data_IF_566752704061
#
_entry.id   IF_566752704061
#
_cell.length_a   1.000
_cell.length_b   1.000
_cell.length_c   1.000
_cell.angle_alpha   90.00
_cell.angle_beta   90.00
_cell.angle_gamma   90.00
#
_symmetry.space_group_name_H-M   'P 1'
#
loop_
_entity.id
_entity.type
_entity.pdbx_description
1 polymer ?
#
# COMPACT_ATOMS: atom_id res chain seq x y z
N UNK A 1 18.54 -9.00 2.74
CA UNK A 1 18.71 -6.75 3.81
C UNK A 1 17.14 -6.46 3.33
N UNK A 2 16.79 -6.21 4.58
CA UNK A 2 15.31 -5.93 5.37
C UNK A 2 14.82 -4.17 4.58
N UNK A 3 15.98 -3.09 4.62
CA UNK A 3 16.53 -2.09 4.25
C UNK A 3 15.84 -2.23 2.56
N UNK A 4 15.72 -2.96 1.77
CA UNK A 4 15.73 -2.56 0.40
C UNK A 4 14.70 -1.92 0.02
N UNK A 5 13.59 -2.02 0.19
CA UNK A 5 12.49 -1.34 0.41
C UNK A 5 12.54 -0.17 0.79
N UNK A 6 12.66 0.59 1.80
CA UNK A 6 12.88 2.49 2.75
C UNK A 6 14.52 2.52 1.44
N UNK A 7 15.67 1.86 1.12
CA UNK A 7 16.69 2.27 0.46
C UNK A 7 16.11 2.38 -1.35
N UNK A 8 15.40 1.78 -1.59
CA UNK A 8 14.71 2.42 -3.47
C UNK A 8 14.15 3.17 -2.87
N UNK A 9 13.21 3.27 -2.17
CA UNK A 9 12.26 5.17 -2.06
C UNK A 9 13.82 6.03 -1.92
N UNK A 10 14.55 6.15 -0.87
CA UNK A 10 15.14 7.21 -0.30
C UNK A 10 16.43 7.14 -1.95
N UNK A 11 16.35 6.40 -2.46
CA UNK A 11 17.48 6.37 -4.08
C UNK A 11 16.36 7.26 -5.25
N UNK A 12 15.23 6.84 -5.03
CA UNK A 12 14.24 7.47 -6.00
C UNK A 12 13.69 8.74 -5.88
N UNK A 13 13.90 9.26 -4.43
CA UNK A 13 12.57 10.38 -3.96
C UNK A 13 13.86 11.55 -3.43
N UNK A 14 14.89 10.92 -3.40
CA UNK A 14 16.09 12.23 -2.25
C UNK A 14 15.63 12.50 -1.23
N UNK A 15 14.85 11.43 -0.27
CA UNK A 15 14.29 12.37 0.76
C UNK A 15 15.57 11.22 2.05
N UNK A 16 15.66 11.81 2.94
CA UNK A 16 16.78 10.93 3.58
C UNK A 16 16.32 10.15 4.03
N UNK A 17 17.15 8.64 4.07
CA UNK A 17 17.32 7.27 4.15
C UNK A 17 16.25 6.76 5.82
N UNK A 18 16.62 7.45 6.85
CA UNK A 18 16.29 7.27 8.40
C UNK A 18 15.00 8.09 8.31
N UNK A 19 14.24 9.19 7.54
CA UNK A 19 13.22 9.81 7.52
C UNK A 19 12.53 8.72 6.53
N UNK A 20 13.08 8.04 5.51
CA UNK A 20 12.24 6.86 4.98
C UNK A 20 11.96 6.00 5.77
N UNK A 21 12.65 5.46 6.90
CA UNK A 21 12.51 4.05 7.78
C UNK A 21 11.42 4.59 8.63
N UNK A 22 11.55 5.76 9.56
CA UNK A 22 10.83 6.41 10.27
C UNK A 22 9.19 6.01 9.89
N UNK A 23 9.36 6.48 8.61
CA UNK A 23 7.91 6.46 8.00
C UNK A 23 7.48 4.96 7.71
N UNK A 24 8.66 4.46 6.94
CA UNK A 24 8.26 2.77 6.64
C UNK A 24 7.64 2.18 7.98
N UNK A 25 8.25 1.97 9.05
CA UNK A 25 7.82 1.21 10.44
C UNK A 25 6.13 1.83 10.32
N UNK A 26 5.47 2.83 10.15
CA UNK A 26 4.27 3.49 10.36
C UNK A 26 3.49 2.56 9.09
N UNK A 27 4.34 2.14 8.08
CA UNK A 27 3.54 1.09 6.63
C UNK A 27 4.10 -0.23 7.60
N UNK A 28 4.28 -0.38 8.28
CA UNK A 28 4.82 -2.13 8.79
C UNK A 28 5.59 -2.69 7.93
N UNK A 29 6.83 -1.89 7.69
CA UNK A 29 8.56 -2.53 7.86
C UNK A 29 9.00 -2.68 8.76
N UNK A 30 9.96 -3.21 8.82
CA UNK A 30 10.29 -4.67 10.09
C UNK A 30 11.68 -4.69 9.74
N UNK A 31 12.50 -4.07 10.87
CA UNK A 31 14.00 -4.15 11.09
C UNK A 31 14.42 -5.83 10.65
N UNK A 32 13.79 -6.70 10.58
CA UNK A 32 13.68 -8.08 10.35
C UNK A 32 13.23 -8.66 9.32
N UNK A 33 12.21 -8.19 9.49
CA UNK A 33 11.26 -8.61 8.12
C UNK A 33 10.57 -8.06 7.28
N UNK A 34 11.76 -7.02 6.62
CA UNK A 34 11.64 -5.83 5.43
C UNK A 34 9.98 -5.74 5.30
N UNK A 35 9.79 -4.81 4.36
CA UNK A 35 8.92 -4.38 3.78
C UNK A 35 7.92 -4.96 2.35
N UNK A 36 6.64 -5.08 2.52
CA UNK A 36 5.21 -5.73 1.21
C UNK A 36 6.24 -4.55 0.20
N UNK A 37 5.98 -4.53 -0.99
CA UNK A 37 6.20 -4.49 -2.03
C UNK A 37 4.93 -3.14 -2.36
N UNK A 38 3.50 -3.54 -2.17
CA UNK A 38 2.39 -2.73 -1.93
C UNK A 38 2.95 -1.46 -0.94
N UNK A 39 3.20 -1.84 0.07
CA UNK A 39 3.21 -1.13 1.05
C UNK A 39 4.02 0.07 1.06
N UNK A 40 5.20 -0.42 0.50
CA UNK A 40 6.30 0.68 0.08
C UNK A 40 5.38 1.56 -1.52
N UNK A 41 4.93 1.22 -1.91
CA UNK A 41 4.25 1.97 -3.13
C UNK A 41 3.75 2.65 -2.61
N UNK A 42 2.45 2.70 -1.57
CA UNK A 42 1.63 2.82 -0.81
C UNK A 42 2.72 4.35 0.02
N UNK A 43 3.65 3.89 0.44
CA UNK A 43 4.34 4.70 1.63
C UNK A 43 4.72 6.14 0.58
N UNK A 44 5.33 5.53 -0.62
CA UNK A 44 5.79 6.52 -1.84
C UNK A 44 4.77 7.78 -2.41
N UNK A 45 3.58 7.15 -2.57
CA UNK A 45 2.44 7.82 -2.63
C UNK A 45 1.60 9.12 -1.77
N UNK A 46 1.79 8.41 -0.94
CA UNK A 46 1.47 8.91 0.70
C UNK A 46 1.94 10.30 1.21
N UNK A 47 3.61 9.73 0.58
CA UNK A 47 4.65 10.60 0.54
C UNK A 47 4.68 12.32 -0.10
N UNK A 48 3.36 12.23 -1.17
CA UNK A 48 3.07 13.22 -2.35
C UNK A 48 3.98 12.98 -3.92
N UNK A 49 4.64 12.05 -3.86
CA UNK A 49 4.96 11.57 -4.95
C UNK A 49 4.11 10.96 -5.98
N UNK A 50 4.45 11.84 -6.98
CA UNK A 50 3.99 11.12 -8.41
C UNK A 50 3.75 9.73 -8.31
N UNK A 51 3.45 8.48 -8.44
CA UNK A 51 3.73 7.25 -9.03
C UNK A 51 2.59 6.48 -9.78
N UNK A 52 3.39 5.55 -10.97
CA UNK A 52 2.30 5.05 -11.33
C UNK A 52 1.96 4.09 -10.71
N UNK A 53 0.47 3.16 -11.68
CA UNK A 53 0.29 1.98 -10.79
C UNK A 53 0.88 1.09 -10.77
N UNK A 54 1.59 0.05 -9.88
CA UNK A 54 2.61 -1.37 -10.12
C UNK A 54 1.95 -1.56 -11.10
N UNK A 55 2.76 -1.73 -12.08
CA UNK A 55 2.68 -3.00 -13.03
C UNK A 55 3.71 -4.31 -13.41
N UNK A 56 3.15 -5.17 -13.88
CA UNK A 56 3.77 -6.64 -13.89
C UNK A 56 4.23 -6.03 -15.31
N UNK A 57 6.05 -6.63 -15.75
CA UNK A 57 5.96 -6.03 -17.47
C UNK A 57 5.86 -7.39 -18.16
N UNK A 58 4.85 -7.26 -19.24
CA UNK A 58 4.34 -8.26 -20.32
C UNK A 58 5.19 -8.38 -21.04
N UNK A 59 5.71 -9.68 -21.61
CA UNK A 59 5.64 -10.80 -20.89
C UNK A 59 7.22 -10.91 -20.06
N UNK A 60 7.02 -11.26 -18.82
CA UNK A 60 7.56 -11.77 -17.63
C UNK A 60 9.17 -11.63 -18.31
N UNK A 61 9.48 -10.14 -18.18
CA UNK A 61 10.54 -9.92 -18.06
C UNK A 61 11.99 -10.47 -17.12
N UNK A 62 13.11 -10.02 -17.60
CA UNK A 62 13.75 -10.24 -17.11
C UNK A 62 14.46 -9.30 -16.28
N UNK A 63 15.24 -8.93 -15.49
CA UNK A 63 15.99 -7.69 -15.04
C UNK A 63 16.86 -7.32 -15.76
N UNK A 64 17.52 -8.30 -17.16
CA UNK A 64 18.69 -7.40 -18.17
C UNK A 64 17.67 -6.83 -19.11
N UNK A 65 16.36 -7.68 -18.94
CA UNK A 65 15.54 -7.31 -20.63
C UNK A 65 15.05 -6.00 -19.99
N UNK A 66 14.28 -5.66 -19.01
CA UNK A 66 13.25 -4.63 -18.37
C UNK A 66 14.87 -3.56 -18.29
N UNK A 67 15.29 -3.96 -18.41
CA UNK A 67 17.06 -2.63 -17.60
C UNK A 67 17.06 -2.23 -19.64
N UNK A 68 16.92 -2.94 -20.57
CA UNK A 68 17.56 -2.84 -21.79
C UNK A 68 16.37 -1.83 -22.09
N UNK A 69 15.10 -1.61 -22.07
CA UNK A 69 14.15 -1.28 -22.59
C UNK A 69 13.39 0.34 -21.62
N UNK A 70 13.81 0.04 -20.39
CA UNK A 70 13.64 1.58 -19.58
C UNK A 70 13.79 2.95 -20.46
N UNK A 71 13.02 3.67 -20.10
CA UNK A 71 13.46 4.84 -20.31
C UNK A 71 14.44 5.86 -19.42
N UNK A 72 16.09 5.97 -19.65
CA UNK A 72 16.87 6.40 -18.96
C UNK A 72 16.60 7.86 -18.31
N UNK A 73 15.82 8.31 -18.88
CA UNK A 73 15.60 9.93 -18.35
C UNK A 73 14.54 10.04 -17.12
N UNK A 74 14.06 8.70 -16.33
CA UNK A 74 13.56 8.67 -16.28
C UNK A 74 13.78 7.93 -14.35
N UNK A 75 12.69 7.84 -13.66
CA UNK A 75 13.41 7.04 -12.14
C UNK A 75 12.18 6.07 -12.06
N UNK A 76 12.67 4.69 -11.98
CA UNK A 76 12.00 3.53 -11.71
C UNK A 76 12.73 2.70 -10.55
N UNK A 77 11.39 2.25 -9.83
CA UNK A 77 11.33 0.89 -8.70
C UNK A 77 10.87 0.12 -9.50
N UNK A 78 12.10 -0.81 -9.27
CA UNK A 78 11.79 -2.41 -9.56
C UNK A 78 11.46 -3.42 -8.54
N UNK A 79 10.92 -4.42 -8.40
CA UNK A 79 10.44 -5.27 -7.70
C UNK A 79 10.67 -6.76 -8.21
N UNK A 80 11.76 -7.25 -7.32
CA UNK A 80 11.44 -8.52 -7.61
C UNK A 80 11.01 -9.71 -6.37
N UNK A 81 11.05 -10.85 -6.39
CA UNK A 81 10.25 -11.46 -4.85
C UNK A 81 10.63 -11.05 -3.82
N UNK A 82 12.33 -10.92 -3.58
CA UNK A 82 12.68 -10.63 -1.76
C UNK A 82 13.16 -9.22 -1.86
N UNK A 83 13.14 -8.41 -3.16
CA UNK A 83 14.17 -7.33 -3.47
C UNK A 83 13.51 -5.72 -4.10
N UNK A 84 13.72 -5.32 -4.01
CA UNK A 84 13.79 -3.37 -4.20
C UNK A 84 14.96 -3.15 -4.77
N UNK A 85 14.88 -2.90 -5.64
CA UNK A 85 16.05 -1.74 -6.27
C UNK A 85 15.67 -0.57 -7.18
N UNK A 86 16.29 0.56 -7.35
CA UNK A 86 16.24 1.62 -8.13
C UNK A 86 17.11 1.76 -9.54
N UNK A 87 16.13 2.47 -10.53
CA UNK A 87 16.81 3.05 -11.67
C UNK A 87 16.70 3.90 -11.60
N UNK A 88 17.61 4.89 -11.60
CA UNK A 88 17.50 6.78 -11.72
C UNK A 88 18.51 7.03 -13.01
N UNK A 89 17.96 7.77 -13.84
CA UNK A 89 18.57 8.71 -14.52
C UNK A 89 19.78 7.12 -15.47
N UNK A 90 19.20 6.45 -15.46
CA UNK A 90 19.48 5.09 -15.95
C UNK A 90 20.68 4.49 -15.25
N UNK A 91 21.10 4.96 -14.34
CA UNK A 91 21.82 4.42 -13.08
C UNK A 91 21.05 3.58 -12.24
N UNK A 92 21.91 1.79 -11.67
CA UNK A 92 20.88 1.14 -10.90
C UNK A 92 21.60 1.18 -9.72
N UNK A 93 20.39 1.18 -8.89
CA UNK A 93 21.14 1.87 -7.36
C UNK A 93 20.50 0.51 -6.81
N UNK A 94 21.43 -0.95 -7.07
CA UNK A 94 21.29 -2.15 -6.54
C UNK A 94 22.23 -2.68 -5.47
N UNK A 95 21.69 -2.60 -3.78
CA UNK A 95 22.72 -3.08 -2.89
C UNK A 95 22.59 -4.69 -2.97
N UNK A 96 21.27 -4.85 -3.49
CA UNK A 96 21.65 -6.52 -3.31
C UNK A 96 22.37 -7.65 -4.19
N UNK A 97 22.46 -6.47 -5.34
CA UNK A 97 23.46 -7.29 -6.51
C UNK A 97 22.62 -8.03 -7.46
N UNK A 98 21.21 -8.30 -7.32
CA UNK A 98 20.01 -9.24 -8.43
C UNK A 98 20.66 -8.90 -9.84
N UNK A 99 20.50 -10.45 -9.64
CA UNK A 99 21.16 -11.34 -11.04
C UNK A 99 19.99 -11.22 -12.25
N UNK A 100 20.82 -10.72 -13.31
CA UNK A 100 20.21 -10.18 -14.67
C UNK A 100 19.64 -11.19 -14.93
N UNK A 101 19.19 -12.42 -14.84
CA UNK A 101 17.88 -13.12 -15.06
C UNK A 101 17.21 -13.19 -14.22
N UNK A 102 16.57 -12.47 -12.82
CA UNK A 102 16.25 -12.62 -11.69
C UNK A 102 14.76 -12.18 -12.85
N UNK A 103 13.50 -12.36 -12.50
CA UNK A 103 12.31 -12.27 -12.79
C UNK A 103 11.98 -10.49 -12.25
N UNK A 104 11.74 -10.17 -12.90
CA UNK A 104 10.83 -8.79 -12.78
C UNK A 104 9.25 -9.16 -11.67
N UNK A 105 8.94 -8.91 -10.95
CA UNK A 105 7.33 -9.14 -10.26
C UNK A 105 6.58 -7.63 -11.03
N UNK A 106 6.78 -6.45 -10.24
CA UNK A 106 6.43 -4.97 -10.64
C UNK A 106 7.54 -4.24 -10.66
N UNK A 107 7.13 -3.23 -11.91
CA UNK A 107 7.93 -1.87 -12.19
C UNK A 107 7.11 -0.99 -11.65
N UNK A 108 7.63 0.55 -11.64
CA UNK A 108 6.78 1.60 -11.57
C UNK A 108 7.53 2.88 -11.73
N UNK A 109 7.10 4.07 -12.24
CA UNK A 109 8.12 5.68 -11.97
C UNK A 109 7.59 5.89 -10.86
N UNK A 110 9.01 6.86 -10.68
CA UNK A 110 8.14 7.46 -9.30
C UNK A 110 8.50 9.43 -10.22
N UNK A 111 8.04 9.81 -10.33
CA UNK A 111 8.07 11.42 -10.39
C UNK A 111 7.95 12.05 -9.16
N UNK A 112 8.06 13.33 -9.83
CA UNK A 112 8.55 14.60 -8.66
C UNK A 112 7.07 14.71 -7.78
N UNK A 113 7.46 15.41 -6.39
CA UNK A 113 6.20 16.04 -5.50
C UNK A 113 5.29 16.75 -6.40
N UNK A 114 4.07 16.41 -6.04
CA UNK A 114 2.98 17.26 -6.81
C UNK A 114 3.16 18.76 -5.84
N UNK A 115 2.91 19.52 -6.31
CA UNK A 115 2.95 21.57 -5.23
C UNK A 115 2.19 20.95 -4.26
N UNK A 116 0.79 20.63 -4.33
CA UNK A 116 -0.40 20.45 -3.62
C UNK A 116 -0.71 19.54 -2.61
N UNK A 117 0.49 18.78 -2.45
CA UNK A 117 0.59 17.86 -1.09
C UNK A 117 1.84 17.92 -0.66
N UNK A 118 1.53 19.03 0.55
CA UNK A 118 1.82 19.52 1.51
C UNK A 118 1.32 18.79 3.02
N UNK A 119 1.68 17.45 2.92
CA UNK A 119 2.35 16.77 3.90
C UNK A 119 3.01 17.75 4.92
N UNK A 120 2.43 18.17 5.86
CA UNK A 120 3.23 18.75 7.16
C UNK A 120 4.62 17.61 7.77
N UNK A 121 5.95 17.72 7.05
CA UNK A 121 7.00 16.83 7.68
C UNK A 121 7.01 18.63 9.49
N UNK A 122 6.71 18.36 9.82
CA UNK A 122 6.46 19.21 11.49
C UNK A 122 7.64 18.50 12.36
N UNK A 123 8.98 18.51 11.35
CA UNK A 123 9.62 17.95 12.77
C UNK A 123 10.02 19.51 13.72
N UNK A 124 9.37 19.23 15.23
CA UNK A 124 9.46 20.58 15.71
C UNK A 124 9.13 20.17 16.83
N UNK A 125 9.94 19.69 18.07
CA UNK A 125 9.55 19.87 19.37
C UNK A 125 8.65 20.84 19.38
N UNK A 126 7.76 21.04 20.12
CA UNK A 126 6.88 22.58 20.82
C UNK A 126 6.07 22.07 21.59
N UNK A 127 5.75 22.62 22.63
CA UNK A 127 4.43 22.58 23.82
C UNK A 127 3.15 22.00 23.81
N UNK A 128 2.55 21.78 24.77
CA UNK A 128 1.40 21.53 24.82
C UNK A 128 0.67 22.97 24.73
N UNK A 129 -0.34 23.18 24.60
CA UNK A 129 -1.21 24.54 24.23
C UNK A 129 -2.76 24.27 24.56
N UNK A 130 -3.06 24.44 25.52
CA UNK A 130 -4.60 23.84 25.47
C UNK A 130 -5.17 25.22 25.69
N UNK A 131 -5.74 25.30 24.19
CA UNK A 131 -7.85 26.12 24.97
C UNK A 131 -8.78 25.52 23.77
N UNK A 132 -10.14 25.90 24.15
CA UNK A 132 -11.04 24.85 23.29
C UNK A 132 -12.20 25.70 23.23
N UNK A 133 -12.69 24.67 22.49
CA UNK A 133 -14.45 24.84 22.25
C UNK A 133 -14.77 25.03 20.68
N UNK A 134 -14.66 23.91 20.08
CA UNK A 134 -16.05 23.46 19.41
C UNK A 134 -16.36 22.20 19.36
N UNK A 135 -17.30 21.41 19.85
CA UNK A 135 -17.47 20.21 19.51
C UNK A 135 -18.34 19.98 17.84
N UNK A 136 -17.31 19.83 17.13
CA UNK A 136 -17.86 19.19 15.80
C UNK A 136 -17.29 17.86 15.16
N UNK A 137 -17.72 16.98 16.27
CA UNK A 137 -17.41 15.09 16.04
C UNK A 137 -16.71 15.22 14.34
N UNK A 138 -15.58 15.88 13.77
CA UNK A 138 -15.32 15.00 12.48
C UNK A 138 -14.48 14.47 12.66
N UNK A 139 -14.57 13.18 11.91
CA UNK A 139 -13.92 12.30 12.26
C UNK A 139 -12.57 12.10 11.66
N UNK A 140 -11.77 11.60 12.19
CA UNK A 140 -10.26 11.40 12.39
C UNK A 140 -9.74 11.31 10.65
N UNK A 141 -10.63 10.61 9.75
CA UNK A 141 -10.43 10.30 8.81
C UNK A 141 -10.93 11.19 7.70
N UNK A 142 -10.26 12.03 6.73
CA UNK A 142 -10.89 12.29 5.46
C UNK A 142 -11.42 11.74 4.59
N UNK A 143 -12.59 11.99 4.02
CA UNK A 143 -12.86 11.32 2.82
C UNK A 143 -11.99 10.58 1.58
N UNK A 144 -11.18 11.41 1.22
CA UNK A 144 -10.25 11.06 0.32
C UNK A 144 -8.80 10.06 0.91
N UNK A 145 -8.37 9.74 2.21
CA UNK A 145 -7.87 8.96 2.75
C UNK A 145 -8.69 7.38 2.74
N UNK A 146 -9.90 7.76 3.34
CA UNK A 146 -10.80 6.75 2.57
C UNK A 146 -10.87 5.40 1.49
N UNK A 147 -11.00 6.62 0.51
CA UNK A 147 -11.38 6.55 -1.29
C UNK A 147 -9.61 5.80 -1.33
N UNK A 148 -8.74 6.69 -1.21
CA UNK A 148 -7.53 6.07 -1.52
C UNK A 148 -6.92 4.62 -0.80
N UNK A 149 -7.26 4.45 0.57
CA UNK A 149 -7.25 3.17 0.97
C UNK A 149 -8.00 1.89 0.22
N UNK A 150 -9.15 2.35 0.07
CA UNK A 150 -9.90 1.26 -0.79
C UNK A 150 -9.58 1.15 -1.93
N UNK A 151 -9.01 1.90 -3.41
CA UNK A 151 -8.71 2.07 -4.19
C UNK A 151 -7.20 1.49 -4.34
N UNK A 152 -6.60 1.48 -3.57
CA UNK A 152 -5.20 1.06 -3.23
C UNK A 152 -5.51 -0.42 -2.62
N UNK A 153 -6.60 -0.68 -2.39
CA UNK A 153 -6.50 -2.07 -1.43
C UNK A 153 -6.94 -2.88 -2.77
N UNK A 154 -7.94 -2.38 -3.61
CA UNK A 154 -8.77 -3.18 -4.64
C UNK A 154 -8.28 -3.08 -6.12
N UNK A 155 -6.81 -2.79 -6.10
CA UNK A 155 -6.04 -2.74 -7.71
C UNK A 155 -4.86 -3.38 -7.25
N UNK A 156 -4.93 -4.31 -5.96
CA UNK A 156 -3.96 -5.60 -5.83
C UNK A 156 -4.81 -6.16 -6.17
N UNK A 157 -4.01 -6.75 -7.80
CA UNK A 157 -4.03 -8.29 -8.83
C UNK A 157 -5.56 -8.65 -8.88
N UNK A 158 -6.45 -7.84 -9.46
CA UNK A 158 -7.36 -8.38 -10.01
C UNK A 158 -7.22 -9.62 -11.17
N UNK A 159 -7.77 -10.89 -11.05
CA UNK A 159 -8.06 -11.64 -12.19
C UNK A 159 -8.65 -10.62 -13.16
N UNK A 160 -8.25 -10.94 -14.38
CA UNK A 160 -8.55 -9.87 -15.39
C UNK A 160 -10.06 -10.15 -15.22
N UNK A 161 -10.50 -10.75 -15.26
CA UNK A 161 -12.32 -11.78 -15.38
C UNK A 161 -12.88 -10.72 -14.35
N UNK A 162 -12.45 -9.87 -13.29
CA UNK A 162 -13.73 -9.67 -12.48
C UNK A 162 -13.56 -7.89 -12.59
N UNK A 163 -14.31 -7.04 -12.64
CA UNK A 163 -14.54 -6.01 -12.81
C UNK A 163 -15.15 -4.84 -11.70
N UNK A 164 -15.82 -5.26 -10.93
CA UNK A 164 -16.57 -4.59 -10.41
C UNK A 164 -16.39 -5.35 -8.48
N UNK A 165 -15.35 -4.03 -8.14
CA UNK A 165 -14.88 -4.18 -7.04
C UNK A 165 -15.41 -2.91 -6.43
N UNK A 166 -16.19 -3.15 -5.02
CA UNK A 166 -17.07 -1.75 -4.53
C UNK A 166 -16.63 -1.56 -2.96
N UNK A 167 -16.65 -0.73 -2.49
CA UNK A 167 -16.29 -0.32 -1.29
C UNK A 167 -17.53 0.16 -0.54
N UNK A 168 -18.46 0.28 1.00
CA UNK A 168 -18.69 1.49 1.77
C UNK A 168 -17.91 1.88 2.79
N UNK A 169 -18.08 2.90 3.09
CA UNK A 169 -17.46 3.34 4.63
C UNK A 169 -18.50 3.71 5.71
N UNK A 170 -18.35 3.62 6.85
CA UNK A 170 -19.25 4.45 8.06
C UNK A 170 -19.45 5.35 8.07
N UNK A 171 -20.35 5.79 8.63
CA UNK A 171 -20.95 7.45 8.79
C UNK A 171 -19.43 8.19 9.93
N UNK A 172 -18.60 7.75 10.10
CA UNK A 172 -18.07 8.07 10.86
C UNK A 172 -16.56 7.73 10.26
N UNK A 173 -16.88 7.40 9.00
CA UNK A 173 -15.04 6.94 8.28
C UNK A 173 -14.20 6.41 8.57
N UNK A 174 -14.27 5.75 9.86
CA UNK A 174 -13.50 4.62 10.87
C UNK A 174 -13.58 3.34 10.01
N UNK A 175 -14.64 2.81 9.69
CA UNK A 175 -15.00 1.73 9.10
C UNK A 175 -15.06 1.35 7.46
N UNK A 176 -14.61 0.54 6.83
CA UNK A 176 -14.35 0.47 5.62
C UNK A 176 -14.66 -1.40 5.20
N UNK A 177 -15.86 -0.75 4.42
CA UNK A 177 -16.10 -2.77 3.92
C UNK A 177 -15.69 -2.55 2.09
N UNK A 178 -15.13 -3.71 2.44
CA UNK A 178 -14.48 -3.68 0.61
C UNK A 178 -15.21 -4.60 0.19
N UNK A 179 -15.73 -5.17 -1.02
CA UNK A 179 -16.17 -6.38 -1.90
C UNK A 179 -15.10 -6.58 -3.21
N UNK A 180 -14.46 -7.00 -3.00
CA UNK A 180 -13.45 -7.98 -3.89
C UNK A 180 -13.60 -8.78 -4.83
N UNK A 181 -13.59 -9.39 -6.28
CA UNK A 181 -13.86 -9.96 -6.96
C UNK A 181 -12.49 -10.83 -7.51
N UNK A 182 -12.11 -12.26 -7.40
CA UNK A 182 -10.76 -12.52 -7.33
C UNK A 182 -9.54 -12.74 -6.62
N UNK A 183 -8.78 -13.67 -6.86
CA UNK A 183 -8.01 -13.76 -5.94
C UNK A 183 -7.09 -12.31 -5.70
N UNK A 184 -6.45 -12.03 -4.22
CA UNK A 184 -5.45 -10.51 -4.04
C UNK A 184 -4.38 -11.34 -3.50
N UNK A 185 -3.52 -10.62 -3.58
CA UNK A 185 -1.90 -11.25 -3.21
C UNK A 185 -2.51 -11.11 -1.27
N UNK A 186 -3.63 -9.87 -1.10
CA UNK A 186 -4.30 -9.79 0.44
C UNK A 186 -4.70 -10.84 0.96
N UNK A 187 -5.75 -11.50 0.08
CA UNK A 187 -6.92 -12.89 0.78
C UNK A 187 -5.88 -14.02 0.78
N UNK A 188 -4.76 -14.42 -0.06
CA UNK A 188 -4.01 -15.26 -0.44
C UNK A 188 -3.34 -15.13 1.02
N UNK A 189 -2.74 -13.92 2.13
CA UNK A 189 -2.57 -13.90 3.44
C UNK A 189 -3.03 -13.99 4.39
N UNK A 190 -4.14 -14.03 3.91
CA UNK A 190 -5.40 -13.76 5.16
C UNK A 190 -5.90 -15.23 5.04
N UNK A 191 -5.94 -15.41 4.15
CA UNK A 191 -6.53 -17.38 4.46
C UNK A 191 -6.08 -18.18 3.30
N UNK A 192 -4.56 -17.99 2.55
CA UNK A 192 -4.15 -18.92 1.57
C UNK A 192 -4.88 -19.46 1.22
N UNK A 193 -6.15 -18.69 0.46
CA UNK A 193 -6.51 -19.56 -0.53
C UNK A 193 -6.47 -19.08 -1.98
N UNK A 194 -6.02 -19.88 -2.67
CA UNK A 194 -5.30 -19.41 -4.15
C UNK A 194 -6.55 -19.50 -5.24
N UNK A 195 -7.60 -19.14 -4.99
CA UNK A 195 -9.27 -19.68 -5.52
C UNK A 195 -9.34 -18.86 -5.76
N UNK A 196 -9.54 -17.68 -7.29
CA UNK A 196 -10.51 -16.70 -7.47
C UNK A 196 -12.16 -17.02 -6.81
N UNK A 197 -12.63 -16.21 -6.15
CA UNK A 197 -13.83 -15.67 -5.08
C UNK A 197 -14.47 -14.38 -5.02
N UNK A 198 -15.93 -14.08 -4.42
CA UNK A 198 -15.84 -12.81 -3.60
C UNK A 198 -15.50 -12.87 -2.70
N UNK A 199 -15.17 -11.91 -2.18
CA UNK A 199 -14.48 -11.76 -0.72
C UNK A 199 -15.49 -10.35 -0.52
N UNK A 200 -14.89 -9.95 1.12
CA UNK A 200 -16.23 -9.19 1.82
C UNK A 200 -15.09 -8.91 2.89
N UNK A 201 -14.24 -7.75 3.23
CA UNK A 201 -13.52 -7.46 4.24
C UNK A 201 -13.65 -5.88 5.14
N UNK A 202 -13.88 -6.17 5.98
CA UNK A 202 -14.14 -4.72 6.75
C UNK A 202 -13.01 -4.65 7.60
N UNK A 203 -12.90 -3.38 7.47
CA UNK A 203 -11.43 -2.81 8.27
C UNK A 203 -12.22 -1.55 9.23
N UNK A 204 -11.07 -1.40 10.48
CA UNK A 204 -10.83 0.03 11.22
C UNK A 204 -9.71 0.30 11.22
N UNK A 205 -9.62 1.88 9.89
CA UNK A 205 -8.86 2.66 10.05
C UNK A 205 -7.63 3.20 11.17
N UNK A 206 -8.52 3.28 11.85
CA UNK A 206 -7.58 3.25 13.70
C UNK A 206 -6.60 2.37 14.02
N UNK A 207 -6.86 1.46 12.97
CA UNK A 207 -5.91 0.04 13.10
C UNK A 207 -4.65 -0.16 12.64
N UNK A 208 -3.32 -0.13 12.63
CA UNK A 208 -1.85 -0.05 11.37
C UNK A 208 -2.48 -1.03 10.27
N UNK A 209 -2.20 -0.93 9.48
CA UNK A 209 -2.04 -1.23 7.84
C UNK A 209 -2.33 -2.44 7.47
N UNK A 210 -2.67 -3.37 7.14
CA UNK A 210 -2.99 -4.68 6.57
C UNK A 210 -1.91 -5.02 5.95
N UNK A 211 -0.45 -4.08 5.35
CA UNK A 211 0.50 -4.30 5.08
C UNK A 211 1.72 -5.02 5.52
N UNK A 212 1.33 -4.76 7.12
CA UNK A 212 1.73 -5.83 8.21
C UNK A 212 2.03 -7.57 8.59
N UNK A 213 2.98 -7.85 8.45
CA UNK A 213 2.68 -9.41 8.09
C UNK A 213 1.73 -9.88 9.54
N UNK A 214 0.59 -9.96 9.45
CA UNK A 214 -0.27 -11.32 10.54
C UNK A 214 -1.58 -10.15 11.42
N UNK A 215 -2.24 -10.35 10.40
CA UNK A 215 -3.82 -10.28 10.70
C UNK A 215 -4.65 -9.13 11.63
N UNK A 216 -6.23 -8.74 11.53
CA UNK A 216 -6.57 -8.60 10.16
C UNK A 216 -7.96 -7.78 9.83
N UNK A 217 -8.29 -7.38 8.81
CA UNK A 217 -9.26 -7.19 8.49
C UNK A 217 -10.10 -7.42 9.77
N UNK A 218 -11.33 -6.90 10.71
CA UNK A 218 -12.37 -7.39 11.68
C UNK A 218 -13.06 -8.36 11.20
N UNK A 219 -13.34 -8.48 9.90
CA UNK A 219 -13.98 -9.31 9.14
C UNK A 219 -14.08 -9.76 8.22
N UNK A 220 -14.04 -11.16 7.63
CA UNK A 220 -13.80 -11.33 5.89
C UNK A 220 -14.58 -12.66 5.89
N UNK A 221 -15.63 -12.60 4.96
CA UNK A 221 -16.71 -13.43 4.23
C UNK A 221 -16.21 -13.77 2.76
N UNK A 222 -16.11 -14.72 2.50
CA UNK A 222 -15.80 -15.47 1.05
C UNK A 222 -17.62 -16.14 0.81
N UNK A 223 -17.75 -15.57 -0.74
CA UNK A 223 -18.89 -16.22 -1.17
C UNK A 223 -19.48 -15.40 -1.26
N UNK A 224 -21.26 -15.61 -1.06
CA UNK A 224 -22.44 -14.75 -1.34
C UNK A 224 -22.36 -13.91 -0.08
N UNK A 225 -22.88 -12.32 -0.51
CA UNK A 225 -23.51 -11.54 0.70
C UNK A 225 -25.11 -12.11 1.09
N UNK A 226 -25.27 -12.16 2.36
CA UNK A 226 -26.72 -12.80 2.82
C UNK A 226 -26.68 -11.75 3.67
N UNK A 227 -28.33 -11.53 4.14
CA UNK A 227 -28.67 -10.76 5.24
C UNK A 227 -28.10 -11.10 6.07
N UNK A 228 -27.82 -12.26 6.88
CA UNK A 228 -27.12 -12.63 8.05
C UNK A 228 -26.01 -12.10 8.08
N UNK A 229 -25.03 -11.75 7.10
CA UNK A 229 -23.42 -11.48 6.93
C UNK A 229 -23.88 -9.96 7.32
N UNK A 230 -25.08 -9.05 7.40
CA UNK A 230 -25.33 -7.23 7.60
C UNK A 230 -25.35 -7.71 9.17
N UNK A 231 -26.12 -8.70 9.84
CA UNK A 231 -26.02 -8.67 11.49
C UNK A 231 -24.87 -8.97 11.77
N UNK A 232 -24.45 -9.86 11.16
CA UNK A 232 -22.90 -10.43 11.83
C UNK A 232 -21.62 -8.79 11.75
N UNK A 233 -21.80 -8.08 10.60
CA UNK A 233 -20.70 -6.97 10.26
C UNK A 233 -21.21 -5.82 11.41
N UNK A 234 -22.81 -5.66 11.50
CA UNK A 234 -23.00 -4.70 12.91
C UNK A 234 -22.74 -5.04 14.27
N UNK A 235 -22.58 -6.07 14.24
CA UNK A 235 -21.85 -6.69 15.81
C UNK A 235 -20.79 -6.50 15.79
N UNK A 236 -20.17 -6.91 14.52
CA UNK A 236 -18.45 -6.76 14.52
C UNK A 236 -18.10 -5.13 14.79
N UNK A 237 -18.46 -4.47 13.81
CA UNK A 237 -18.43 -3.23 14.20
C UNK A 237 -18.80 -2.60 15.35
N UNK A 238 -20.06 -2.61 16.15
CA UNK A 238 -20.45 -2.52 17.45
C UNK A 238 -19.63 -2.44 18.15
N UNK A 239 -18.85 -4.35 18.27
CA UNK A 239 -17.60 -4.94 19.42
C UNK A 239 -16.41 -4.19 19.34
N UNK A 240 -16.09 -2.99 18.82
CA UNK A 240 -15.25 -2.55 18.07
C UNK A 240 -15.12 -1.36 18.22
N UNK A 241 -16.37 -0.38 18.63
CA UNK A 241 -16.65 1.01 19.68
C UNK A 241 -16.21 0.74 20.85
#
# INVERSE_FOLDING_TARGET
>A
MSDCVPYAIHIATGVALEAIISQAEKYGWHPQLGMQAVAGWCLIRNMGFQVTPMTAPEPRATVKQLLSSLDKSKTHIISVDDHWFTVRQGEVFDKGGTHPRTQVRHVFEVGQLQPDSTLFIQSGAGSCGTNGNALNSQSPFDRKCVDDFARNWLAGSTCHRHQRSVYWTSDDHRFVLMKHHGHTDYVDRVRGSTRCGTYYALYDLTKPHPGALGKPCIWLVEGRWLASHWTELSRAVSAAQ
#
